data_IF_238782930737
#
_entry.id   IF_238782930737
#
_cell.length_a   1.000
_cell.length_b   1.000
_cell.length_c   1.000
_cell.angle_alpha   90.00
_cell.angle_beta   90.00
_cell.angle_gamma   90.00
#
_symmetry.space_group_name_H-M   'P 1'
#
loop_
_entity.id
_entity.type
_entity.pdbx_description
1 polymer ?
#
# COMPACT_ATOMS: atom_id res chain seq x y z
N UNK A 1 29.63 -8.14 3.31
CA UNK A 1 28.21 -8.02 3.28
C UNK A 1 28.03 -6.97 2.55
N UNK A 2 27.45 -7.24 1.70
CA UNK A 2 26.88 -5.66 0.69
C UNK A 2 25.82 -4.84 1.56
N UNK A 3 25.59 -3.48 1.56
CA UNK A 3 24.26 -3.32 2.34
C UNK A 3 23.84 -2.75 1.56
N UNK A 4 22.12 -3.93 1.72
CA UNK A 4 21.61 -3.33 0.72
C UNK A 4 20.51 -2.09 1.47
N UNK A 5 20.78 -1.36 1.27
CA UNK A 5 20.16 0.16 1.43
C UNK A 5 20.07 1.25 0.34
N UNK A 6 18.46 1.66 0.56
CA UNK A 6 17.89 2.56 -0.51
C UNK A 6 17.91 3.91 0.40
N UNK A 7 18.29 4.92 -0.27
CA UNK A 7 18.16 6.04 0.52
C UNK A 7 17.16 7.18 -0.08
N UNK A 8 16.42 7.88 0.40
CA UNK A 8 15.18 8.78 0.24
C UNK A 8 15.60 9.96 0.61
N UNK A 9 15.03 10.87 0.40
CA UNK A 9 15.68 12.30 1.08
C UNK A 9 15.35 12.20 2.63
N UNK A 10 14.28 11.88 3.69
CA UNK A 10 13.93 11.93 4.88
C UNK A 10 14.51 10.93 5.24
N UNK A 11 14.80 9.98 5.05
CA UNK A 11 14.80 8.73 6.04
C UNK A 11 15.85 7.54 4.62
N UNK A 12 16.15 6.54 5.29
CA UNK A 12 16.86 5.17 4.51
C UNK A 12 16.44 3.87 5.25
N UNK A 13 16.13 3.12 3.64
CA UNK A 13 15.40 1.82 4.67
C UNK A 13 17.01 0.85 4.20
N UNK A 14 16.84 -0.20 4.98
CA UNK A 14 17.37 -0.87 4.87
C UNK A 14 16.63 -2.40 4.33
N UNK A 15 16.91 -3.32 3.98
CA UNK A 15 16.42 -4.42 3.02
C UNK A 15 17.09 -5.74 2.82
N UNK A 16 17.93 -6.37 3.96
CA UNK A 16 18.17 -7.46 3.83
C UNK A 16 18.08 -8.66 4.13
N UNK A 17 17.13 -8.30 5.40
CA UNK A 17 16.67 -9.85 5.22
C UNK A 17 14.98 -9.93 4.95
N UNK A 18 14.50 -9.27 4.16
CA UNK A 18 12.84 -9.13 3.39
C UNK A 18 12.89 -9.69 2.18
N UNK A 19 12.13 -10.92 1.79
CA UNK A 19 11.88 -11.49 0.99
C UNK A 19 11.90 -10.01 -0.47
N UNK A 20 10.90 -9.46 -0.16
CA UNK A 20 11.11 -7.97 -0.91
C UNK A 20 11.93 -7.06 -0.69
N UNK A 21 12.18 -6.57 -1.75
CA UNK A 21 13.20 -5.14 -1.82
C UNK A 21 12.59 -4.15 -2.27
N UNK A 22 12.60 -2.98 -1.97
CA UNK A 22 12.70 -1.86 -2.17
C UNK A 22 12.02 -1.70 -3.69
N UNK A 23 10.49 -1.90 -3.79
CA UNK A 23 10.20 -2.02 -5.29
C UNK A 23 9.01 -0.26 -5.97
N UNK A 24 8.96 -0.42 -7.14
CA UNK A 24 8.46 0.97 -7.79
C UNK A 24 7.12 1.14 -7.08
N UNK A 25 6.29 -0.04 -6.66
CA UNK A 25 5.15 -0.05 -6.17
C UNK A 25 4.89 0.74 -4.77
N UNK A 26 5.62 0.59 -4.18
CA UNK A 26 5.78 1.07 -2.60
C UNK A 26 5.98 2.21 -2.83
N UNK A 27 7.32 2.95 -3.58
CA UNK A 27 7.01 4.02 -3.65
C UNK A 27 6.16 5.27 -4.50
N UNK A 28 5.42 4.59 -5.52
CA UNK A 28 4.23 5.22 -5.76
C UNK A 28 2.90 4.91 -4.91
N UNK A 29 2.83 4.08 -4.29
CA UNK A 29 1.30 4.28 -3.77
C UNK A 29 2.03 5.24 -1.80
N UNK A 30 3.11 4.98 -1.60
CA UNK A 30 3.53 5.95 -0.73
C UNK A 30 3.50 7.26 -0.68
N UNK A 31 3.95 7.95 -2.01
CA UNK A 31 3.83 8.95 -2.74
C UNK A 31 1.98 9.75 -3.28
N UNK A 32 1.67 8.78 -3.37
CA UNK A 32 0.12 9.22 -4.00
C UNK A 32 -0.68 9.98 -2.94
N UNK A 33 -1.16 11.41 -4.37
CA UNK A 33 -1.90 12.26 -3.66
C UNK A 33 -3.14 11.74 -2.74
N UNK A 34 -3.89 10.99 -2.65
CA UNK A 34 -4.80 10.31 -1.59
C UNK A 34 -5.90 11.76 -2.72
N UNK A 35 -6.41 12.08 -3.61
CA UNK A 35 -7.14 13.73 -3.38
C UNK A 35 -8.32 13.23 -3.31
N UNK A 36 -9.32 12.25 -3.00
CA UNK A 36 -10.58 12.35 -2.51
C UNK A 36 -10.97 11.75 -1.06
N UNK A 37 -9.62 11.63 0.05
CA UNK A 37 -9.90 12.22 0.94
C UNK A 37 -10.55 13.54 1.64
N UNK A 38 -10.95 13.31 2.88
CA UNK A 38 -12.10 14.37 3.21
C UNK A 38 -10.98 15.49 3.98
N UNK A 39 -10.43 14.84 4.51
CA UNK A 39 -9.37 15.47 6.00
C UNK A 39 -7.92 14.60 6.03
N UNK A 40 -7.20 14.94 5.99
CA UNK A 40 -5.54 14.13 6.37
C UNK A 40 -5.79 13.29 7.58
N UNK A 41 -5.87 12.12 7.12
CA UNK A 41 -6.21 10.70 8.36
C UNK A 41 -5.18 11.28 9.20
N UNK A 42 -6.04 10.60 10.47
CA UNK A 42 -4.88 10.20 11.73
C UNK A 42 -4.56 9.06 11.99
N UNK A 43 -5.28 8.08 12.15
CA UNK A 43 -4.91 6.80 12.01
C UNK A 43 -4.73 5.81 10.84
N UNK A 44 -3.57 5.07 10.29
CA UNK A 44 -3.59 4.83 9.62
C UNK A 44 -2.77 3.62 9.67
N UNK A 45 -2.89 2.22 9.05
CA UNK A 45 -2.87 0.95 9.16
C UNK A 45 -2.24 0.95 7.41
N UNK A 46 -0.75 0.52 7.76
CA UNK A 46 0.01 -0.61 6.13
C UNK A 46 -0.11 -1.56 6.70
N UNK A 47 -0.72 -2.70 5.53
CA UNK A 47 -1.16 -4.57 5.73
C UNK A 47 0.24 -5.11 5.36
N UNK A 48 0.92 -5.84 5.31
CA UNK A 48 1.83 -6.14 4.61
C UNK A 48 3.09 -5.11 4.59
N UNK A 49 3.62 -4.90 5.03
CA UNK A 49 4.44 -3.59 5.47
C UNK A 49 5.55 -3.84 4.99
N UNK A 50 6.16 -5.06 4.89
CA UNK A 50 7.88 -5.63 4.28
C UNK A 50 8.84 -5.02 5.23
N UNK A 51 8.93 -3.86 4.49
CA UNK A 51 10.73 -2.93 4.79
C UNK A 51 10.34 -1.78 5.79
N UNK A 52 8.84 -1.53 6.18
CA UNK A 52 8.11 -0.29 6.79
C UNK A 52 8.22 0.84 5.57
N UNK A 53 8.58 0.97 4.41
CA UNK A 53 8.36 2.05 3.70
C UNK A 53 7.88 2.65 3.39
N UNK A 54 6.36 2.27 3.22
CA UNK A 54 5.12 2.74 2.93
C UNK A 54 4.58 3.54 4.04
N UNK A 55 4.80 2.68 5.34
CA UNK A 55 4.59 3.37 7.23
C UNK A 55 5.19 4.66 6.83
N UNK A 56 6.45 4.75 6.23
CA UNK A 56 7.43 5.58 6.51
C UNK A 56 7.54 7.12 5.74
N UNK A 57 7.28 6.25 4.96
CA UNK A 57 6.50 7.79 3.26
C UNK A 57 5.07 8.65 3.67
N UNK A 58 4.27 7.85 4.60
CA UNK A 58 3.52 7.93 4.80
C UNK A 58 3.22 9.04 6.20
N UNK A 59 3.86 8.78 7.21
CA UNK A 59 4.73 9.19 8.12
C UNK A 59 5.11 10.67 8.05
N UNK A 60 6.02 10.45 6.74
CA UNK A 60 6.43 12.37 6.32
C UNK A 60 5.25 12.96 5.48
N UNK A 61 4.33 12.25 4.99
CA UNK A 61 3.14 13.29 4.45
C UNK A 61 2.38 13.31 5.21
N UNK A 62 1.79 12.79 6.61
CA UNK A 62 1.03 13.32 7.08
C UNK A 62 1.65 12.83 8.69
N UNK A 63 2.41 14.28 8.86
CA UNK A 63 3.17 15.17 9.86
C UNK A 63 1.84 14.57 11.57
N UNK A 64 0.99 14.30 11.49
CA UNK A 64 -0.13 14.10 12.97
C UNK A 64 -0.45 12.79 12.72
N UNK A 65 -0.05 11.78 11.94
CA UNK A 65 -0.77 10.55 11.86
C UNK A 65 0.21 9.81 12.22
N UNK A 66 -0.78 9.04 13.63
CA UNK A 66 -0.27 7.02 13.97
C UNK A 66 -0.23 5.88 13.10
N UNK A 67 0.46 5.50 12.97
CA UNK A 67 0.52 4.51 12.20
C UNK A 67 0.70 3.16 12.69
N UNK A 68 0.40 2.38 12.80
CA UNK A 68 0.14 0.77 12.73
C UNK A 68 0.93 -0.30 11.59
N UNK A 69 1.91 -0.47 11.73
CA UNK A 69 2.22 -1.44 10.25
C UNK A 69 1.79 -3.09 10.95
N UNK A 70 1.45 -3.88 10.23
CA UNK A 70 1.37 -4.95 10.17
C UNK A 70 1.99 -5.64 8.97
N UNK A 71 2.88 -6.81 9.70
CA UNK A 71 3.89 -7.63 9.03
C UNK A 71 3.43 -9.29 9.92
N UNK A 72 3.41 -10.09 8.58
CA UNK A 72 3.45 -11.64 9.06
C UNK A 72 5.07 -12.20 8.96
N UNK A 73 5.80 -11.84 8.41
CA UNK A 73 7.33 -12.54 8.14
C UNK A 73 8.46 -11.81 9.36
N UNK A 74 8.17 -12.40 9.97
CA UNK A 74 9.68 -12.45 11.06
C UNK A 74 11.04 -11.31 10.65
N UNK A 75 11.11 -11.90 9.22
CA UNK A 75 12.31 -11.32 8.54
C UNK A 75 12.06 -9.85 8.36
N UNK A 76 11.03 -9.39 7.49
CA UNK A 76 10.51 -8.31 7.40
C UNK A 76 9.91 -7.66 8.32
N UNK A 77 9.51 -8.10 9.83
CA UNK A 77 9.71 -7.12 10.80
C UNK A 77 10.88 -6.94 11.01
N UNK A 78 12.10 -7.57 11.20
CA UNK A 78 13.34 -7.16 11.57
C UNK A 78 13.87 -5.78 10.95
N UNK A 79 13.39 -5.55 9.53
CA UNK A 79 14.03 -4.63 8.72
C UNK A 79 12.99 -3.87 8.55
N UNK A 80 11.71 -3.81 8.93
CA UNK A 80 10.79 -2.59 9.24
C UNK A 80 11.11 -2.50 10.45
N UNK A 81 11.47 -3.24 11.47
CA UNK A 81 12.04 -2.24 12.87
C UNK A 81 13.14 -1.25 13.05
N UNK A 82 14.18 -1.56 12.31
CA UNK A 82 15.13 -1.17 12.12
C UNK A 82 15.39 -0.09 11.23
N UNK A 83 14.37 0.19 10.54
CA UNK A 83 13.91 1.47 9.55
C UNK A 83 13.39 2.31 10.64
N UNK A 84 12.21 1.99 10.92
CA UNK A 84 11.23 2.24 11.93
C UNK A 84 12.04 3.27 13.01
N UNK A 85 13.14 2.93 13.51
CA UNK A 85 13.99 3.33 15.06
C UNK A 85 14.84 3.88 14.36
N UNK A 86 15.23 3.78 13.35
CA UNK A 86 16.37 5.01 12.66
C UNK A 86 15.75 6.33 12.21
N UNK A 87 14.11 6.08 11.88
CA UNK A 87 13.50 7.24 11.14
C UNK A 87 13.48 8.43 11.96
N UNK A 88 13.18 9.66 11.96
CA UNK A 88 12.72 10.62 12.63
C UNK A 88 11.06 10.26 13.09
N UNK A 89 10.34 9.40 12.37
CA UNK A 89 9.19 9.19 12.87
C UNK A 89 8.50 8.01 13.96
N UNK A 90 9.56 7.41 14.62
CA UNK A 90 9.39 6.15 15.36
C UNK A 90 8.59 6.47 16.34
N UNK A 91 8.27 7.50 16.88
CA UNK A 91 7.62 7.81 17.74
C UNK A 91 5.90 7.98 17.66
N UNK A 92 6.05 7.84 16.37
CA UNK A 92 4.54 7.36 15.64
C UNK A 92 4.01 6.44 15.33
N UNK A 93 5.09 5.58 14.84
CA UNK A 93 5.05 3.70 14.37
C UNK A 93 4.71 3.12 15.24
N UNK A 94 3.81 1.96 14.93
CA UNK A 94 3.97 0.77 15.33
C UNK A 94 3.89 -0.64 14.57
N UNK A 95 5.19 -1.29 15.08
CA UNK A 95 5.05 -2.43 14.10
C UNK A 95 4.30 -3.69 14.61
N UNK A 96 3.48 -4.09 14.32
CA UNK A 96 2.93 -5.31 14.62
C UNK A 96 3.43 -6.70 13.91
N UNK A 97 3.92 -8.07 14.44
CA UNK A 97 4.22 -9.19 13.49
C UNK A 97 2.81 -9.99 14.14
N UNK A 98 2.07 -9.62 12.79
CA UNK A 98 0.64 -10.22 13.08
C UNK A 98 0.32 -10.57 11.75
N UNK A 99 -0.80 -11.96 11.77
CA UNK A 99 -1.64 -12.39 10.76
C UNK A 99 -2.71 -11.57 10.42
N UNK A 100 -2.74 -11.27 9.40
CA UNK A 100 -4.34 -10.47 9.09
C UNK A 100 -4.87 -10.97 9.74
N UNK A 101 -5.68 -11.89 8.75
CA UNK A 101 -6.99 -12.41 9.05
C UNK A 101 -7.26 -12.42 10.95
N UNK A 102 -6.22 -13.03 11.67
CA UNK A 102 -5.90 -12.92 13.16
C UNK A 102 -6.31 -11.52 13.87
N UNK A 103 -5.24 -10.52 13.02
CA UNK A 103 -5.88 -9.60 13.38
C UNK A 103 -7.30 -8.67 13.40
N UNK A 104 -7.54 -8.85 12.44
CA UNK A 104 -9.24 -8.50 11.66
C UNK A 104 -10.03 -9.42 12.76
N UNK A 105 -9.84 -10.51 13.76
CA UNK A 105 -10.44 -10.84 14.23
C UNK A 105 -10.54 -10.71 15.51
N UNK A 106 -9.04 -9.93 15.91
CA UNK A 106 -8.62 -9.53 17.29
C UNK A 106 -9.37 -7.85 17.32
N UNK A 107 -9.31 -7.58 16.14
CA UNK A 107 -9.89 -5.94 16.37
C UNK A 107 -11.48 -5.75 16.57
N UNK A 108 -11.81 -7.13 15.56
CA UNK A 108 -13.57 -7.14 16.44
C UNK A 108 -13.67 -6.52 17.94
N UNK A 109 -12.95 -7.15 18.76
CA UNK A 109 -12.95 -6.93 20.06
C UNK A 109 -12.58 -5.61 20.70
N UNK A 110 -11.82 -5.03 19.99
CA UNK A 110 -10.81 -4.24 20.70
C UNK A 110 -11.76 -2.98 20.55
N UNK A 111 -11.24 -2.10 21.60
CA UNK A 111 -12.15 -0.56 21.90
C UNK A 111 -11.26 0.24 20.56
N UNK A 112 -10.88 -0.18 19.99
CA UNK A 112 -10.37 1.15 18.63
C UNK A 112 -11.74 1.61 17.33
N UNK A 113 -11.44 2.37 17.43
CA UNK A 113 -12.66 3.73 16.46
C UNK A 113 -12.38 3.10 14.67
N UNK A 114 -11.51 2.26 14.33
CA UNK A 114 -11.14 2.02 13.29
C UNK A 114 -10.07 2.85 12.81
N UNK A 115 -9.48 2.73 11.52
CA UNK A 115 -8.69 3.10 10.82
C UNK A 115 -9.30 3.90 9.51
N UNK A 116 -8.01 5.78 9.39
CA UNK A 116 -8.81 6.76 8.53
C UNK A 116 -8.26 6.14 7.16
N UNK A 117 -7.19 5.46 7.04
CA UNK A 117 -6.41 4.76 5.81
C UNK A 117 -5.92 3.76 6.20
N UNK A 118 -6.46 2.56 5.27
CA UNK A 118 -5.54 1.13 5.17
C UNK A 118 -5.18 1.61 3.86
N UNK A 119 -3.45 1.34 3.92
CA UNK A 119 -2.60 1.28 2.86
C UNK A 119 -2.52 -0.41 2.61
N UNK A 120 -2.24 -0.43 1.45
CA UNK A 120 -1.27 -2.40 1.06
C UNK A 120 -1.24 -2.22 -0.20
N UNK A 121 0.43 -2.72 -0.55
CA UNK A 121 1.06 -3.44 -1.46
C UNK A 121 0.68 -5.02 -1.51
N UNK A 122 0.08 -5.81 -1.57
CA UNK A 122 -0.21 -6.91 -1.00
C UNK A 122 0.33 -7.78 -1.95
N UNK A 123 0.62 -8.88 -1.74
CA UNK A 123 1.30 -10.23 -2.71
C UNK A 123 0.20 -10.23 -3.98
N UNK A 124 0.62 -10.79 -4.76
CA UNK A 124 -0.65 -11.05 -6.21
C UNK A 124 0.21 -11.74 -7.05
N UNK A 125 -0.48 -12.59 -7.49
CA UNK A 125 -0.26 -13.84 -8.69
C UNK A 125 -0.42 -12.54 -9.64
N UNK A 126 0.76 -12.68 -10.29
CA UNK A 126 0.98 -12.60 -11.63
C UNK A 126 1.32 -13.79 -12.27
N UNK A 127 1.08 -14.33 -13.79
CA UNK A 127 0.83 -15.39 -14.73
C UNK A 127 2.39 -15.48 -14.97
N UNK A 128 2.76 -14.32 -15.01
CA UNK A 128 4.11 -13.89 -15.52
C UNK A 128 5.54 -14.05 -14.62
N UNK A 129 5.19 -14.25 -13.43
CA UNK A 129 6.75 -14.18 -12.97
C UNK A 129 7.98 -16.03 -13.75
N UNK A 130 8.76 -14.57 -13.45
CA UNK A 130 9.30 -15.53 -14.24
C UNK A 130 9.80 -16.66 -13.68
N UNK A 131 10.29 -16.40 -12.13
CA UNK A 131 10.91 -17.33 -11.31
C UNK A 131 10.08 -18.26 -10.56
N UNK A 132 10.59 -19.97 -11.07
CA UNK A 132 9.50 -20.95 -10.35
C UNK A 132 10.08 -20.68 -8.29
N UNK A 133 11.01 -19.93 -8.12
CA UNK A 133 11.10 -19.83 -6.84
C UNK A 133 10.33 -18.13 -6.12
N UNK A 134 10.17 -17.22 -7.04
CA UNK A 134 9.10 -16.53 -6.77
C UNK A 134 7.73 -17.13 -6.77
N UNK A 135 7.24 -17.60 -7.94
CA UNK A 135 6.36 -18.51 -7.63
C UNK A 135 5.70 -19.02 -6.66
N UNK A 136 6.59 -19.46 -6.17
CA UNK A 136 6.46 -20.59 -4.77
C UNK A 136 6.56 -19.56 -3.50
N UNK A 137 7.13 -18.91 -3.50
CA UNK A 137 7.04 -17.65 -2.41
C UNK A 137 5.88 -17.22 -2.01
N UNK A 138 5.66 -16.19 -3.32
CA UNK A 138 4.14 -15.86 -3.60
C UNK A 138 2.93 -16.75 -3.35
N UNK A 139 3.34 -17.92 -3.37
CA UNK A 139 1.97 -19.20 -3.28
C UNK A 139 1.76 -19.33 -1.65
N UNK A 140 3.24 -19.38 -0.83
CA UNK A 140 2.77 -19.58 0.40
C UNK A 140 2.02 -18.12 1.12
N UNK A 141 2.69 -16.79 0.84
CA UNK A 141 2.59 -16.15 1.10
C UNK A 141 0.24 -15.77 0.60
N UNK A 142 0.13 -16.21 -0.24
CA UNK A 142 -1.09 -16.29 -0.78
C UNK A 142 -2.04 -16.82 0.02
N UNK A 143 -1.38 -18.35 0.07
CA UNK A 143 -2.26 -19.69 0.88
C UNK A 143 -1.66 -19.78 1.94
N UNK A 144 -0.66 -19.84 2.63
CA UNK A 144 -0.39 -20.06 4.25
C UNK A 144 -0.37 -18.90 5.07
N UNK A 145 -0.73 -17.67 4.39
CA UNK A 145 -0.80 -15.84 5.08
C UNK A 145 -1.65 -15.58 4.99
N UNK A 146 -2.83 -15.85 3.95
CA UNK A 146 -3.75 -15.54 3.54
C UNK A 146 -4.49 -14.10 3.29
N UNK A 147 -3.08 -13.21 3.10
CA UNK A 147 -2.97 -11.75 2.43
C UNK A 147 -2.85 -11.72 0.88
N UNK A 148 -3.74 -11.31 0.41
CA UNK A 148 -4.49 -11.30 -0.82
C UNK A 148 -5.44 -9.81 -0.87
N UNK A 149 -5.42 -9.02 -2.55
CA UNK A 149 -6.24 -7.90 -2.86
C UNK A 149 -8.03 -8.20 -2.15
N UNK A 150 -7.90 -9.96 -2.37
CA UNK A 150 -9.76 -10.23 -2.24
C UNK A 150 -9.61 -9.98 -0.65
N UNK A 151 -9.00 -10.75 0.12
CA UNK A 151 -8.70 -10.67 1.18
C UNK A 151 -8.94 -9.82 2.20
N UNK A 152 -8.24 -8.47 1.54
CA UNK A 152 -8.23 -6.93 1.95
C UNK A 152 -9.20 -6.18 1.78
N UNK A 153 -10.00 -6.42 0.51
CA UNK A 153 -11.29 -6.07 0.17
C UNK A 153 -12.23 -6.52 1.21
N UNK A 154 -12.25 -7.54 1.16
CA UNK A 154 -13.62 -8.60 2.00
C UNK A 154 -13.67 -7.99 3.33
N UNK A 155 -12.41 -7.75 4.18
CA UNK A 155 -12.08 -7.24 5.56
C UNK A 155 -12.00 -5.95 5.98
N UNK A 156 -11.67 -5.44 5.03
CA UNK A 156 -11.36 -3.33 5.04
C UNK A 156 -12.11 -2.76 5.86
N UNK A 157 -13.49 -3.36 5.50
CA UNK A 157 -14.67 -2.93 6.25
C UNK A 157 -14.78 -3.18 7.50
N UNK A 158 -14.27 -4.07 8.39
CA UNK A 158 -13.81 -4.37 9.78
C UNK A 158 -13.24 -3.62 10.43
N UNK A 159 -12.07 -2.99 9.96
CA UNK A 159 -10.91 -1.99 10.33
C UNK A 159 -11.45 -0.74 10.12
N UNK A 160 -12.10 -0.06 9.03
CA UNK A 160 -12.11 1.24 8.67
C UNK A 160 -12.90 2.10 10.27
N UNK A 161 -12.72 3.20 9.81
CA UNK A 161 -13.62 4.66 10.27
C UNK A 161 -14.69 4.10 9.85
N UNK A 162 -15.78 4.90 10.21
CA UNK A 162 -16.84 5.19 9.29
C UNK A 162 -16.45 6.16 7.91
N UNK A 163 -15.52 6.90 8.21
CA UNK A 163 -15.13 7.20 6.67
C UNK A 163 -14.07 7.42 6.06
N UNK A 164 -13.34 5.88 6.68
CA UNK A 164 -12.17 5.58 5.95
C UNK A 164 -11.89 4.93 4.99
N UNK A 165 -10.93 5.04 4.47
CA UNK A 165 -10.34 4.06 2.91
C UNK A 165 -9.69 3.39 3.13
N UNK A 166 -9.45 2.28 2.32
CA UNK A 166 -8.49 1.33 2.25
C UNK A 166 -7.96 1.93 0.43
N UNK A 167 -6.60 1.78 0.64
CA UNK A 167 -5.57 1.78 -0.70
C UNK A 167 -5.10 0.85 -0.78
N UNK A 168 -5.02 0.36 -2.80
CA UNK A 168 -4.08 -0.65 -3.08
C UNK A 168 -3.70 -0.42 -4.01
N UNK A 169 -1.99 -1.20 -4.41
CA UNK A 169 -1.35 -1.18 -5.47
C UNK A 169 -2.01 -2.43 -6.30
N UNK A 170 -2.08 -2.70 -7.33
CA UNK A 170 -2.46 -3.77 -7.82
C UNK A 170 -1.55 -3.67 -9.28
N UNK A 171 -1.93 -5.26 -9.91
CA UNK A 171 -2.50 -5.37 -11.71
C UNK A 171 -3.14 -4.61 -12.05
N UNK A 172 -3.32 -3.94 -12.80
CA UNK A 172 -4.44 -3.68 -14.07
C UNK A 172 -5.59 -4.45 -14.45
N UNK A 173 -5.12 -5.97 -14.45
CA UNK A 173 -5.72 -6.96 -15.01
C UNK A 173 -6.99 -7.44 -13.50
N UNK A 174 -6.25 -7.38 -12.55
CA UNK A 174 -7.19 -7.66 -11.28
C UNK A 174 -8.31 -6.58 -11.07
N UNK A 175 -8.16 -5.43 -11.34
CA UNK A 175 -9.18 -4.29 -10.94
C UNK A 175 -10.63 -5.26 -11.67
N UNK A 176 -11.14 -5.35 -12.34
CA UNK A 176 -12.67 -5.72 -12.69
C UNK A 176 -12.59 -6.81 -11.37
N UNK A 177 -12.18 -7.51 -11.10
CA UNK A 177 -12.82 -8.52 -9.72
C UNK A 177 -12.53 -7.57 -8.99
N UNK A 178 -11.51 -7.09 -8.43
CA UNK A 178 -11.85 -6.06 -7.75
C UNK A 178 -12.85 -5.73 -7.58
N UNK A 179 -13.56 -4.63 -8.27
CA UNK A 179 -14.54 -4.13 -8.38
C UNK A 179 -15.84 -4.79 -8.00
N UNK A 180 -15.81 -6.13 -8.99
CA UNK A 180 -17.13 -7.11 -8.29
C UNK A 180 -17.45 -7.53 -6.55
N UNK A 181 -16.23 -7.81 -5.75
CA UNK A 181 -15.57 -8.21 -4.69
C UNK A 181 -16.02 -6.39 -3.84
N UNK A 182 -15.94 -5.66 -4.32
CA UNK A 182 -15.96 -4.41 -3.22
C UNK A 182 -17.83 -3.77 -3.29
N UNK A 183 -18.41 -4.24 -4.54
CA UNK A 183 -19.94 -4.66 -4.74
C UNK A 183 -20.58 -5.34 -3.70
N UNK A 184 -20.09 -6.54 -3.51
CA UNK A 184 -20.19 -7.30 -2.46
C UNK A 184 -19.88 -7.30 -0.97
N UNK A 185 -19.17 -6.16 -0.68
CA UNK A 185 -18.54 -6.25 0.67
C UNK A 185 -18.94 -4.26 0.70
N UNK A 186 -19.88 -3.64 0.23
CA UNK A 186 -20.34 -2.81 0.01
C UNK A 186 -19.29 -1.93 0.27
N UNK A 187 -18.38 -1.90 -0.31
CA UNK A 187 -17.43 -0.67 -1.12
C UNK A 187 -17.77 -0.10 -2.87
N UNK A 188 -17.08 0.95 -2.69
CA UNK A 188 -17.35 1.96 -3.70
C UNK A 188 -15.49 2.27 -3.89
N UNK A 189 -14.97 2.48 -5.39
CA UNK A 189 -14.08 3.19 -5.64
C UNK A 189 -14.12 4.56 -5.91
N UNK A 190 -13.53 5.41 -5.10
CA UNK A 190 -13.57 6.95 -4.79
C UNK A 190 -12.37 7.12 -6.05
N UNK A 191 -11.33 6.63 -5.77
CA UNK A 191 -10.02 7.69 -6.48
C UNK A 191 -9.62 5.79 -7.16
N UNK A 192 -9.14 6.47 -8.61
CA UNK A 192 -8.58 5.12 -9.73
C UNK A 192 -7.31 5.91 -10.48
N UNK A 193 -5.88 5.18 -10.12
CA UNK A 193 -4.92 5.92 -11.01
C UNK A 193 -4.51 4.67 -11.67
N UNK A 194 -4.80 5.11 -13.19
CA UNK A 194 -4.07 3.84 -14.38
C UNK A 194 -2.43 4.16 -14.45
N UNK A 195 -1.99 3.14 -14.02
CA UNK A 195 -0.05 3.39 -14.19
C UNK A 195 0.37 2.65 -14.74
N UNK A 196 0.78 3.20 -16.39
CA UNK A 196 1.64 2.64 -17.71
C UNK A 196 2.92 2.67 -17.35
N UNK A 197 3.25 1.49 -17.74
CA UNK A 197 5.04 1.21 -17.79
C UNK A 197 5.98 2.62 -18.58
N UNK A 198 5.08 2.95 -20.00
CA UNK A 198 5.32 3.20 -20.96
C UNK A 198 3.66 3.45 -21.76
N UNK A 199 4.41 5.14 -22.89
CA UNK A 199 3.12 4.86 -23.14
C UNK A 199 1.97 4.00 -23.57
N UNK A 200 0.80 3.78 -23.27
CA UNK A 200 0.00 3.00 -23.90
C UNK A 200 0.17 1.37 -23.11
N UNK A 201 1.15 0.86 -22.33
CA UNK A 201 1.71 -0.07 -21.71
C UNK A 201 0.69 -0.15 -19.81
N UNK A 202 -0.54 -0.08 -19.92
CA UNK A 202 -1.09 -0.25 -18.05
C UNK A 202 -0.61 -1.47 -18.06
N UNK A 203 -0.06 -1.23 -16.72
CA UNK A 203 0.75 -2.33 -15.74
C UNK A 203 -0.08 -2.61 -14.47
N UNK A 204 -0.03 -1.40 -13.73
CA UNK A 204 -0.80 -1.28 -12.19
C UNK A 204 -2.20 -0.55 -12.31
N UNK A 205 -3.15 -0.45 -10.85
CA UNK A 205 -3.92 0.51 -10.50
C UNK A 205 -3.51 0.72 -9.43
N UNK A 206 -3.32 2.06 -8.92
CA UNK A 206 -3.65 2.76 -7.68
C UNK A 206 -5.10 2.83 -7.02
N UNK A 207 -5.74 2.36 -6.44
CA UNK A 207 -7.18 2.64 -6.10
C UNK A 207 -7.85 2.77 -4.79
N UNK A 208 -8.83 3.38 -4.31
CA UNK A 208 -9.52 3.97 -3.03
C UNK A 208 -10.41 3.63 -2.98
N UNK A 209 -10.83 3.00 -2.18
CA UNK A 209 -12.23 1.98 -1.57
C UNK A 209 -12.33 2.84 -0.25
N UNK A 210 -14.04 3.23 -0.60
CA UNK A 210 -14.85 3.65 0.72
C UNK A 210 -16.15 2.89 0.78
N UNK A 211 -16.37 2.76 2.19
CA UNK A 211 -17.60 2.58 2.40
C UNK A 211 -18.40 3.37 1.41
N UNK A 212 -19.79 2.42 0.78
CA UNK A 212 -20.92 2.77 0.16
C UNK A 212 -22.08 3.49 1.38
N UNK A 213 -22.30 4.41 1.16
CA UNK A 213 -23.06 5.25 1.97
C UNK A 213 -24.54 5.13 1.27
N UNK A 214 -25.48 4.69 1.59
CA UNK A 214 -26.53 4.84 0.81
C UNK A 214 -27.46 5.98 1.02
N UNK A 215 -26.86 6.87 1.76
CA UNK A 215 -27.73 8.36 2.06
C UNK A 215 -26.44 9.70 1.28
N UNK A 216 -25.66 8.87 0.93
CA UNK A 216 -24.71 10.10 -0.07
C UNK A 216 -25.43 10.31 -1.34
N UNK A 217 -25.18 11.68 -2.25
CA UNK A 217 -24.87 11.64 -3.56
C UNK A 217 -24.39 10.49 -4.13
N UNK A 218 -24.48 10.31 -5.35
CA UNK A 218 -23.70 9.89 -6.28
C UNK A 218 -22.37 10.40 -6.85
N UNK A 219 -21.12 9.93 -6.04
CA UNK A 219 -19.53 10.54 -6.27
C UNK A 219 -18.69 9.84 -7.33
N UNK A 220 -18.90 9.90 -8.93
CA UNK A 220 -18.30 9.69 -9.45
C UNK A 220 -16.52 9.10 -8.94
N UNK A 221 -16.54 8.24 -9.05
CA UNK A 221 -14.74 7.88 -9.66
C UNK A 221 -13.63 8.78 -9.95
N UNK A 222 -12.54 9.53 -9.04
CA UNK A 222 -11.82 10.88 -9.90
C UNK A 222 -11.17 9.33 -10.36
N UNK A 223 -10.58 10.11 -11.70
CA UNK A 223 -9.63 9.06 -12.30
C UNK A 223 -7.98 9.92 -13.27
N UNK A 224 -7.61 8.89 -12.55
CA UNK A 224 -5.93 9.86 -13.04
C UNK A 224 -5.31 8.62 -14.00
N UNK A 225 -4.38 9.41 -14.99
CA UNK A 225 -3.30 8.37 -15.90
C UNK A 225 -2.02 9.11 -15.55
N UNK A 226 -1.59 7.71 -15.02
CA UNK A 226 0.31 8.36 -14.92
C UNK A 226 1.01 7.31 -15.80
N UNK A 227 1.96 7.92 -16.30
CA UNK A 227 3.19 7.22 -17.17
C UNK A 227 4.21 6.92 -16.59
N UNK A 228 5.08 6.06 -15.98
CA UNK A 228 6.51 5.81 -15.44
C UNK A 228 7.72 6.16 -16.59
N UNK A 229 7.39 5.77 -17.70
CA UNK A 229 8.86 6.04 -18.56
C UNK A 229 8.08 7.06 -19.79
N UNK A 230 8.87 8.20 -20.67
CA UNK A 230 8.41 9.15 -21.73
C UNK A 230 8.59 7.80 -22.78
N UNK A 231 8.65 8.17 -24.21
CA UNK A 231 8.65 7.67 -25.25
C UNK A 231 10.52 7.46 -25.90
N UNK A 232 11.03 8.37 -24.98
CA UNK A 232 12.75 8.14 -24.64
C UNK A 232 13.31 6.72 -23.72
N UNK A 233 12.55 6.44 -22.92
CA UNK A 233 12.27 5.21 -21.74
C UNK A 233 13.04 6.06 -20.82
N UNK A 234 12.94 7.50 -20.64
CA UNK A 234 13.57 7.96 -19.37
C UNK A 234 12.21 8.38 -18.47
N UNK A 235 12.66 8.46 -17.00
CA UNK A 235 11.22 8.93 -16.44
C UNK A 235 11.04 10.27 -16.46
N UNK A 236 9.37 9.60 -16.95
CA UNK A 236 8.63 10.84 -17.14
C UNK A 236 8.65 12.40 -15.82
N UNK A 237 8.24 13.09 -16.63
CA UNK A 237 8.12 14.13 -16.02
C UNK A 237 6.82 14.19 -14.70
N UNK A 238 6.36 13.42 -14.98
CA UNK A 238 4.41 12.94 -13.83
C UNK A 238 5.58 11.87 -12.81
N UNK A 239 6.28 10.97 -13.20
CA UNK A 239 6.72 10.19 -12.41
C UNK A 239 7.93 10.75 -11.38
N UNK A 240 8.72 11.87 -12.14
CA UNK A 240 10.25 12.88 -11.13
C UNK A 240 8.93 13.74 -10.14
N UNK A 241 7.92 14.51 -10.92
CA UNK A 241 7.12 14.87 -10.07
C UNK A 241 6.27 14.66 -8.51
N UNK A 242 5.71 13.07 -8.79
CA UNK A 242 5.38 12.49 -7.65
C UNK A 242 6.13 11.90 -6.66
N UNK A 243 7.43 11.60 -7.16
CA UNK A 243 8.45 11.14 -6.14
C UNK A 243 9.50 12.50 -6.40
N UNK A 244 9.45 13.55 -6.14
CA UNK A 244 10.20 14.79 -5.98
C UNK A 244 10.79 14.95 -4.26
N UNK A 245 9.59 14.63 -3.39
CA UNK A 245 10.02 14.82 -2.35
C UNK A 245 10.57 13.62 -1.65
N UNK A 246 10.84 12.71 -2.21
CA UNK A 246 11.71 11.52 -1.84
C UNK A 246 12.48 11.33 -2.55
N UNK A 247 12.76 11.07 -3.24
CA UNK A 247 14.22 10.35 -4.36
C UNK A 247 14.85 11.70 -4.23
N UNK A 248 16.42 11.51 -3.44
CA UNK A 248 17.13 12.35 -3.77
C UNK A 248 17.52 12.84 -5.44
N UNK A 249 17.47 12.70 -5.97
CA UNK A 249 17.40 13.27 -7.71
C UNK A 249 16.14 13.42 -8.61
N UNK A 250 15.60 14.21 -8.46
CA UNK A 250 14.43 14.11 -9.82
C UNK A 250 14.50 15.22 -10.87
#
# INVERSE_FOLDING_TARGET
>A
MTDNIFRLKPFTIRHGEAAQKVGTDALLLGAWPFATLASPPLHLLDVGTGTGIIALMLAERFPSAQIEAWEVETAACRDAATNIEASPYASRLTLREVNYLDAVKAFASSQHTGFDLIVSNPPYFIEDIPSPHEQRQLARHTEADGLSPETLLRHASELLSPSGSLALITPSSLLPTMRRIATETLLRLSELAHIYSSPNRLIRTITLWRRLSLHEPYTPTHTTHFTLLDVERKPSEAHRSLLSDFLLDS
#
